data_IF_329731960686
#
_entry.id   IF_329731960686
#
_cell.length_a   1.000
_cell.length_b   1.000
_cell.length_c   1.000
_cell.angle_alpha   90.00
_cell.angle_beta   90.00
_cell.angle_gamma   90.00
#
_symmetry.space_group_name_H-M   'P 1'
#
loop_
_entity.id
_entity.type
_entity.pdbx_description
1 polymer ?
#
# COMPACT_ATOMS: atom_id res chain seq x y z
N UNK A 1 3.34 -12.70 -12.97
CA UNK A 1 2.10 -12.81 -11.87
C UNK A 1 1.22 -12.03 -11.94
N UNK A 2 0.25 -12.29 -11.97
CA UNK A 2 -1.49 -11.82 -12.02
C UNK A 2 -2.18 -11.75 -10.46
N UNK A 3 -2.68 -11.09 -9.96
CA UNK A 3 -3.24 -11.37 -8.74
C UNK A 3 -4.83 -9.99 -9.02
N UNK A 4 -5.40 -11.19 -8.95
CA UNK A 4 -7.31 -10.78 -9.08
C UNK A 4 -7.99 -11.25 -7.69
N UNK A 5 -7.19 -10.48 -6.73
CA UNK A 5 -7.89 -9.98 -5.38
C UNK A 5 -8.63 -11.34 -4.41
N UNK A 6 -9.68 -11.52 -4.44
CA UNK A 6 -10.84 -12.87 -4.17
C UNK A 6 -10.50 -13.82 -5.59
N UNK A 7 -10.70 -13.69 -6.10
CA UNK A 7 -10.41 -14.59 -7.71
C UNK A 7 -9.20 -15.42 -7.81
N UNK A 8 -8.30 -14.53 -7.19
CA UNK A 8 -6.71 -15.77 -6.67
C UNK A 8 -6.04 -15.17 -7.86
N UNK A 9 -4.94 -15.94 -7.72
CA UNK A 9 -3.26 -15.30 -7.59
C UNK A 9 -3.14 -16.58 -8.97
N UNK A 10 -2.16 -15.85 -9.88
CA UNK A 10 -1.67 -16.66 -11.37
C UNK A 10 -0.42 -16.28 -11.38
N UNK A 11 0.62 -17.06 -12.04
CA UNK A 11 1.70 -17.22 -12.56
C UNK A 11 2.11 -18.00 -13.81
N UNK A 12 1.96 -17.11 -14.93
CA UNK A 12 2.26 -16.84 -16.44
C UNK A 12 3.45 -17.01 -16.76
N UNK A 13 3.41 -18.10 -17.79
CA UNK A 13 4.74 -17.61 -18.59
C UNK A 13 4.75 -16.52 -19.55
N UNK A 14 5.25 -15.84 -19.32
CA UNK A 14 5.16 -14.59 -20.46
C UNK A 14 5.49 -14.64 -22.28
N UNK A 15 6.36 -15.62 -22.15
CA UNK A 15 6.37 -16.11 -23.75
C UNK A 15 5.12 -17.49 -24.47
N UNK A 16 4.98 -18.45 -23.76
CA UNK A 16 3.66 -18.84 -23.63
C UNK A 16 2.35 -18.97 -23.69
N UNK A 17 2.48 -18.09 -22.34
CA UNK A 17 1.08 -17.81 -22.03
C UNK A 17 0.61 -19.24 -21.39
N UNK A 18 1.15 -19.86 -21.01
CA UNK A 18 0.97 -21.19 -20.21
C UNK A 18 1.02 -20.81 -18.22
N UNK A 19 -0.30 -21.35 -18.12
CA UNK A 19 -0.06 -21.02 -16.47
C UNK A 19 0.84 -21.85 -15.82
N UNK A 20 1.34 -21.75 -15.03
CA UNK A 20 2.95 -22.21 -14.39
C UNK A 20 2.00 -22.59 -12.49
N UNK A 21 1.58 -21.62 -12.13
CA UNK A 21 0.81 -21.82 -10.95
C UNK A 21 -0.63 -21.49 -10.18
N UNK A 22 -1.48 -21.52 -9.98
CA UNK A 22 -2.87 -20.99 -9.56
C UNK A 22 -2.93 -21.16 -7.87
N UNK A 23 -3.13 -20.05 -6.95
CA UNK A 23 -3.47 -20.17 -5.90
C UNK A 23 -5.01 -19.32 -5.82
N UNK A 24 -6.01 -20.48 -5.31
CA UNK A 24 -7.09 -19.16 -5.16
C UNK A 24 -7.36 -19.40 -3.30
N UNK A 25 -6.77 -19.98 -2.71
CA UNK A 25 -6.97 -20.70 -1.21
C UNK A 25 -7.11 -18.65 -0.39
N UNK A 26 -6.72 -17.48 -1.03
CA UNK A 26 -6.62 -16.17 -0.51
C UNK A 26 -7.90 -15.55 -0.85
N UNK A 27 -9.02 -15.61 0.06
CA UNK A 27 -10.17 -14.72 -0.14
C UNK A 27 -10.22 -13.36 0.62
N UNK A 28 -10.80 -12.32 0.30
CA UNK A 28 -11.50 -11.75 1.53
C UNK A 28 -12.40 -11.13 0.43
N UNK A 29 -13.68 -10.47 1.26
CA UNK A 29 -14.97 -10.05 0.98
C UNK A 29 -14.67 -8.40 -0.03
N UNK A 30 -13.85 -8.62 -1.30
CA UNK A 30 -14.22 -7.73 -1.68
C UNK A 30 -15.43 -7.42 -3.00
N UNK A 31 -15.84 -6.03 -2.47
CA UNK A 31 -17.52 -5.81 -3.75
C UNK A 31 -16.79 -5.24 -4.77
N UNK A 32 -15.48 -4.38 -4.64
CA UNK A 32 -15.76 -3.80 -5.88
C UNK A 32 -14.40 -4.29 -6.62
N UNK A 33 -13.98 -5.55 -6.55
CA UNK A 33 -12.94 -6.23 -7.15
C UNK A 33 -11.30 -6.15 -6.70
N UNK A 34 -9.97 -6.52 -6.68
CA UNK A 34 -9.02 -5.61 -6.67
C UNK A 34 -8.88 -4.30 -7.09
N UNK A 35 -7.61 -4.34 -6.73
CA UNK A 35 -7.17 -2.54 -6.87
C UNK A 35 -5.59 -2.73 -6.65
N UNK A 36 -4.94 -3.63 -5.89
CA UNK A 36 -3.56 -3.59 -5.32
C UNK A 36 -3.02 -4.30 -6.50
N UNK A 37 -1.81 -4.17 -6.67
CA UNK A 37 -0.75 -4.83 -7.28
C UNK A 37 0.17 -5.54 -6.31
N UNK A 38 0.64 -6.84 -6.98
CA UNK A 38 2.00 -7.26 -6.08
C UNK A 38 3.02 -7.19 -6.09
N UNK A 39 3.63 -6.64 -5.17
CA UNK A 39 5.41 -6.77 -5.18
C UNK A 39 6.11 -8.26 -5.46
N UNK A 40 7.28 -8.21 -6.03
CA UNK A 40 8.66 -9.03 -5.93
C UNK A 40 9.71 -8.75 -5.12
N UNK A 41 9.51 -9.48 -3.89
CA UNK A 41 10.93 -9.43 -3.69
C UNK A 41 11.90 -10.63 -3.27
N UNK A 42 12.53 -11.01 -3.84
CA UNK A 42 13.69 -12.20 -3.49
C UNK A 42 12.84 -13.24 -4.67
N UNK A 43 12.25 -14.48 -3.94
CA UNK A 43 11.54 -15.27 -4.05
C UNK A 43 9.92 -15.62 -3.67
N UNK A 44 9.45 -14.01 -2.84
CA UNK A 44 8.33 -13.40 -2.75
C UNK A 44 7.52 -12.79 -3.26
N UNK A 45 6.40 -13.35 -4.05
CA UNK A 45 5.63 -12.51 -4.30
C UNK A 45 4.38 -12.11 -3.01
N UNK A 46 4.30 -10.37 -2.78
CA UNK A 46 3.84 -9.45 -1.46
C UNK A 46 2.76 -9.01 -2.10
N UNK A 47 1.91 -9.25 -1.52
CA UNK A 47 0.24 -8.07 -1.74
C UNK A 47 -0.54 -7.99 -0.31
N UNK A 48 -1.16 -7.11 -0.62
CA UNK A 48 -2.19 -6.94 1.14
C UNK A 48 -3.61 -7.20 0.56
N UNK A 49 -4.28 -7.89 1.48
CA UNK A 49 -5.92 -8.24 1.21
C UNK A 49 -6.53 -7.66 1.93
N UNK A 50 -7.73 -6.52 1.38
CA UNK A 50 -8.10 -5.18 2.75
C UNK A 50 -9.52 -5.60 2.70
N UNK A 51 -9.66 -7.13 2.45
CA UNK A 51 -11.48 -6.49 2.83
C UNK A 51 -12.51 -6.06 3.78
N UNK A 52 -13.46 -6.02 3.34
CA UNK A 52 -15.07 -5.63 4.65
C UNK A 52 -14.61 -7.04 5.83
N UNK A 53 -14.55 -7.92 5.91
CA UNK A 53 -14.21 -9.14 6.41
C UNK A 53 -12.74 -9.27 7.37
N UNK A 54 -11.75 -9.11 6.27
CA UNK A 54 -10.37 -9.17 6.95
C UNK A 54 -9.43 -8.48 6.20
N UNK A 55 -8.70 -8.29 6.83
CA UNK A 55 -7.39 -7.19 6.28
C UNK A 55 -5.92 -7.36 6.56
N UNK A 56 -4.85 -8.15 5.78
CA UNK A 56 -3.81 -8.56 5.96
C UNK A 56 -2.78 -8.80 4.69
N UNK A 57 -1.52 -8.67 5.30
CA UNK A 57 -0.72 -9.16 4.17
C UNK A 57 -0.03 -10.20 4.34
N UNK A 58 0.10 -10.57 2.55
CA UNK A 58 0.22 -12.05 2.62
C UNK A 58 1.79 -11.90 1.72
N UNK A 59 2.33 -12.76 1.56
CA UNK A 59 3.54 -13.56 0.86
C UNK A 59 3.35 -15.24 0.35
N UNK A 60 3.55 -14.94 -1.17
CA UNK A 60 3.48 -16.45 -1.66
C UNK A 60 5.10 -16.57 -2.57
N UNK A 61 5.32 -18.00 -2.60
CA UNK A 61 6.23 -18.69 -2.89
C UNK A 61 6.74 -18.18 -4.39
N UNK A 62 7.00 -17.79 -4.44
CA UNK A 62 7.34 -17.30 -6.56
C UNK A 62 7.16 -18.53 -7.41
N UNK A 63 7.85 -19.60 -6.98
CA UNK A 63 8.19 -20.78 -8.04
C UNK A 63 6.93 -21.70 -7.91
N UNK A 64 5.97 -21.66 -6.23
CA UNK A 64 4.95 -22.51 -6.46
C UNK A 64 3.42 -22.17 -5.93
N UNK A 65 3.66 -20.51 -5.83
CA UNK A 65 2.30 -19.75 -5.65
C UNK A 65 1.72 -20.23 -3.96
N UNK A 66 2.38 -21.22 -3.14
CA UNK A 66 2.09 -21.54 -1.92
C UNK A 66 2.44 -20.19 -1.32
N UNK A 67 1.63 -19.91 0.29
CA UNK A 67 1.35 -19.27 1.16
C UNK A 67 2.83 -19.34 2.02
N UNK A 68 3.88 -18.53 1.95
CA UNK A 68 5.12 -18.52 2.75
C UNK A 68 4.60 -17.96 4.37
N UNK A 69 4.24 -16.52 3.95
CA UNK A 69 3.88 -16.26 5.60
C UNK A 69 2.43 -15.00 5.34
N UNK A 70 1.83 -14.89 6.32
CA UNK A 70 0.57 -14.06 6.49
C UNK A 70 0.60 -13.53 7.76
N UNK A 71 0.39 -11.92 7.81
CA UNK A 71 -0.14 -11.35 9.06
C UNK A 71 -1.17 -10.35 8.70
N UNK A 72 -2.17 -10.83 9.81
CA UNK A 72 -3.12 -9.69 9.60
C UNK A 72 -3.03 -8.35 10.38
N UNK A 73 -3.61 -7.31 9.64
CA UNK A 73 -3.31 -5.92 10.30
C UNK A 73 -3.54 -5.84 11.68
N UNK A 74 -2.45 -5.02 12.30
CA UNK A 74 -2.73 -4.69 13.82
C UNK A 74 -3.42 -3.48 14.36
N UNK A 75 -3.95 -2.97 15.17
CA UNK A 75 -4.18 -1.12 15.31
C UNK A 75 -6.02 -1.61 15.37
N UNK A 76 -6.15 -0.65 15.89
CA UNK A 76 -8.06 -0.26 16.23
C UNK A 76 -8.00 -0.12 14.48
N UNK A 77 -8.91 -0.34 13.86
CA UNK A 77 -9.56 0.15 12.71
C UNK A 77 -11.09 0.64 12.32
N UNK A 78 -11.89 1.33 11.77
CA UNK A 78 -12.87 1.59 11.66
C UNK A 78 -14.03 0.38 11.81
N UNK A 79 -15.20 1.10 12.36
CA UNK A 79 -16.28 0.11 13.27
C UNK A 79 -17.25 -0.65 11.99
N UNK A 80 -17.12 0.03 10.90
CA UNK A 80 -17.86 0.19 9.83
C UNK A 80 -17.02 -1.11 8.95
N UNK A 81 -16.99 -1.98 8.21
CA UNK A 81 -16.77 -3.08 7.69
C UNK A 81 -15.86 -2.42 6.37
N UNK A 82 -16.90 -1.54 5.80
CA UNK A 82 -16.61 -0.94 4.69
C UNK A 82 -15.48 -0.21 4.50
N UNK A 83 -15.25 0.86 5.41
CA UNK A 83 -14.28 1.78 5.57
C UNK A 83 -12.93 1.14 6.32
N UNK A 84 -12.72 -0.40 6.44
CA UNK A 84 -11.57 -0.71 6.57
C UNK A 84 -10.94 -1.21 5.39
N UNK A 85 -11.71 -1.32 3.96
CA UNK A 85 -10.72 -1.37 2.99
C UNK A 85 -9.70 -0.69 2.33
N UNK A 86 -8.51 -1.24 1.55
CA UNK A 86 -7.19 -0.85 1.00
C UNK A 86 -7.22 -1.14 -0.13
N UNK A 87 -6.80 -0.63 -1.53
CA UNK A 87 -6.53 -1.21 -3.02
C UNK A 87 -5.46 -0.49 -3.34
N UNK A 88 -4.34 0.18 -2.45
CA UNK A 88 -3.02 0.23 -2.76
C UNK A 88 -1.88 -0.43 -2.84
N UNK A 89 -1.23 -0.38 -3.98
CA UNK A 89 0.04 -1.02 -3.57
C UNK A 89 0.76 -0.77 -2.77
N UNK A 90 1.48 -2.08 -2.29
CA UNK A 90 2.67 -1.53 -1.14
C UNK A 90 4.32 -1.31 -1.77
N UNK A 91 4.88 -0.71 -1.25
CA UNK A 91 6.17 -0.10 -1.59
C UNK A 91 7.22 -0.75 -1.08
N UNK A 92 7.87 -1.43 -1.26
CA UNK A 92 9.70 -2.31 -1.27
C UNK A 92 10.64 -0.65 -1.31
N UNK A 93 11.30 -0.60 -0.13
CA UNK A 93 12.04 0.61 -0.36
C UNK A 93 13.52 -0.23 0.81
N UNK A 94 14.90 0.07 0.48
CA UNK A 94 15.39 -0.14 1.54
C UNK A 94 15.70 1.25 2.66
N UNK A 95 15.61 0.87 3.93
CA UNK A 95 15.68 2.51 5.13
C UNK A 95 16.89 1.29 5.81
N UNK A 96 17.79 2.66 5.48
CA UNK A 96 18.78 2.08 7.10
C UNK A 96 19.42 0.71 6.81
N UNK A 97 19.94 0.43 5.29
CA UNK A 97 20.23 -0.71 5.10
C UNK A 97 19.30 -2.22 4.94
N UNK A 98 18.25 -1.90 5.54
CA UNK A 98 17.35 -3.17 5.64
C UNK A 98 16.20 -2.50 4.76
N UNK A 99 15.93 -4.11 3.91
CA UNK A 99 14.56 -3.84 3.53
C UNK A 99 13.46 -3.79 4.05
N UNK A 100 12.43 -3.42 3.62
CA UNK A 100 10.75 -2.75 4.58
C UNK A 100 10.21 -2.60 3.20
N UNK A 101 8.86 -3.26 3.37
CA UNK A 101 7.56 -3.07 2.88
C UNK A 101 6.97 -2.20 3.23
N UNK A 102 6.75 -1.24 2.68
CA UNK A 102 5.61 -0.16 3.37
C UNK A 102 4.21 -0.57 3.05
N UNK A 103 2.89 -0.69 3.13
CA UNK A 103 1.72 -0.50 3.06
C UNK A 103 0.37 -0.12 3.80
N UNK A 104 0.37 0.54 2.45
CA UNK A 104 -1.25 1.44 3.50
C UNK A 104 -2.12 0.87 3.84
N UNK A 105 -2.53 1.05 4.74
CA UNK A 105 -3.74 0.50 5.57
C UNK A 105 -5.09 0.96 5.29
N UNK A 106 -6.50 0.56 5.86
CA UNK A 106 -7.46 1.93 6.70
C UNK A 106 -7.08 2.48 7.65
N UNK A 107 -6.83 3.93 8.20
CA UNK A 107 -6.67 4.58 9.76
C UNK A 107 -4.97 4.34 9.20
N UNK A 108 -4.39 3.21 9.15
CA UNK A 108 -2.96 3.09 9.48
C UNK A 108 -2.08 3.19 8.03
N UNK A 109 -0.87 3.92 8.57
CA UNK A 109 0.84 3.18 7.09
C UNK A 109 1.15 2.26 8.24
N UNK A 110 1.57 1.07 7.71
CA UNK A 110 2.07 -0.18 8.16
C UNK A 110 3.52 -0.14 7.23
N UNK A 111 4.54 -0.54 7.89
CA UNK A 111 6.04 -1.28 7.44
C UNK A 111 6.04 -2.68 8.31
N UNK A 112 6.50 -3.46 6.94
CA UNK A 112 6.91 -4.93 7.55
C UNK A 112 8.08 -5.25 7.32
N UNK A 113 8.64 -6.15 7.85
CA UNK A 113 9.78 -6.99 7.31
C UNK A 113 8.95 -8.08 6.15
N UNK A 114 9.72 -7.43 4.91
CA UNK A 114 9.44 -8.89 3.49
C UNK A 114 9.52 -10.15 3.91
N UNK A 115 10.93 -10.70 3.76
CA UNK A 115 10.91 -12.32 4.56
C UNK A 115 10.24 -12.76 5.44
N UNK A 116 9.82 -12.28 6.51
CA UNK A 116 8.87 -12.83 7.50
C UNK A 116 7.50 -12.07 7.84
N UNK A 117 7.31 -10.64 7.26
CA UNK A 117 6.14 -10.17 7.36
C UNK A 117 5.38 -9.50 8.77
N UNK A 118 7.07 -9.37 9.51
CA UNK A 118 6.49 -9.02 10.93
C UNK A 118 6.55 -7.27 10.84
N UNK A 119 5.78 -7.13 11.68
CA UNK A 119 5.21 -5.42 12.13
C UNK A 119 6.99 -4.92 12.24
N UNK A 120 6.99 -3.52 11.62
CA UNK A 120 8.32 -2.80 12.01
C UNK A 120 7.80 -2.06 13.01
N UNK A 121 7.08 -1.34 12.34
CA UNK A 121 6.30 0.20 13.11
C UNK A 121 5.13 0.38 12.16
N UNK A 122 3.86 1.13 12.78
CA UNK A 122 2.77 1.51 12.04
C UNK A 122 2.85 3.04 12.33
N UNK A 123 1.91 3.90 12.09
CA UNK A 123 1.53 5.13 11.73
C UNK A 123 0.04 5.35 11.98
N UNK A 124 -0.55 5.79 12.67
CA UNK A 124 -1.56 6.04 12.52
C UNK A 124 -2.15 7.74 12.23
N UNK A 125 -2.89 7.53 11.43
CA UNK A 125 -3.13 8.80 10.76
C UNK A 125 -4.77 9.09 10.65
N UNK A 126 -5.84 8.16 11.48
CA UNK A 126 -7.02 8.40 11.86
C UNK A 126 -8.01 7.84 10.44
N UNK A 127 -9.50 8.81 10.79
CA UNK A 127 -10.27 8.54 9.96
C UNK A 127 -10.10 9.17 8.67
N UNK A 128 -9.48 9.27 7.65
CA UNK A 128 -9.02 10.37 6.29
C UNK A 128 -9.70 9.75 5.17
N UNK A 129 -10.59 9.06 5.37
CA UNK A 129 -11.48 8.16 3.96
C UNK A 129 -10.82 6.85 3.90
N UNK A 130 -11.19 6.31 3.32
CA UNK A 130 -11.52 4.71 2.72
C UNK A 130 -11.18 4.74 1.72
N UNK A 131 -11.02 3.31 1.61
CA UNK A 131 -10.61 2.68 0.35
C UNK A 131 -9.62 3.44 -0.62
N UNK A 132 -8.06 3.37 -0.21
CA UNK A 132 -7.03 4.06 -0.61
C UNK A 132 -6.46 3.21 -1.92
N UNK A 133 -6.06 4.05 -2.95
CA UNK A 133 -5.82 3.34 -4.10
C UNK A 133 -4.39 3.83 -4.13
N UNK A 134 -4.42 5.17 -4.29
CA UNK A 134 -2.24 5.63 -4.19
C UNK A 134 -1.37 4.37 -4.25
N UNK A 135 -0.58 4.39 -4.78
CA UNK A 135 0.79 3.97 -4.43
C UNK A 135 1.69 4.64 -3.36
N UNK A 136 2.16 5.22 -2.56
CA UNK A 136 2.89 5.51 -1.47
C UNK A 136 4.39 6.07 -2.74
N UNK A 137 5.18 7.38 -2.31
CA UNK A 137 6.24 7.15 -3.37
C UNK A 137 7.23 7.86 -1.85
N UNK A 138 8.61 7.75 -2.16
CA UNK A 138 9.52 7.91 -1.00
C UNK A 138 10.90 9.10 -1.48
N UNK A 139 11.24 9.59 -0.66
CA UNK A 139 12.41 10.60 -0.18
C UNK A 139 12.23 11.22 0.74
N UNK A 140 13.74 12.07 0.16
CA UNK A 140 13.94 12.81 1.54
C UNK A 140 14.10 12.20 3.23
N UNK A 141 14.15 11.04 3.18
CA UNK A 141 13.75 10.41 4.66
C UNK A 141 12.30 10.28 5.06
N UNK A 142 11.36 10.49 4.18
CA UNK A 142 10.01 10.59 4.32
C UNK A 142 9.08 9.79 2.88
N UNK A 143 8.03 9.46 3.17
CA UNK A 143 6.66 8.58 2.97
C UNK A 143 5.96 9.41 2.52
N UNK A 144 5.52 9.55 1.48
CA UNK A 144 4.21 10.61 0.73
C UNK A 144 3.42 9.44 0.26
N UNK A 145 1.93 9.58 0.89
CA UNK A 145 1.14 8.98 1.02
C UNK A 145 -0.28 9.52 0.68
N UNK A 146 -0.97 9.51 -0.15
CA UNK A 146 -2.26 10.25 -0.29
C UNK A 146 -3.35 9.31 0.67
N UNK A 147 -4.14 9.52 1.31
CA UNK A 147 -4.93 8.73 2.17
C UNK A 147 -6.43 8.67 1.57
N UNK A 148 -7.54 8.02 1.69
CA UNK A 148 -8.50 7.58 0.93
C UNK A 148 -9.90 8.43 0.79
N UNK A 149 -10.99 8.14 -0.13
CA UNK A 149 -12.01 8.38 -0.75
C UNK A 149 -12.37 9.42 0.41
N UNK A 150 -13.18 10.31 -0.39
CA UNK A 150 -14.34 11.00 0.91
C UNK A 150 -13.42 12.35 1.76
N UNK A 151 -12.06 12.19 2.68
CA UNK A 151 -11.90 12.72 3.19
C UNK A 151 -10.06 12.57 2.86
N UNK A 152 -9.78 12.45 1.61
CA UNK A 152 -8.37 12.59 1.54
C UNK A 152 -7.41 13.61 1.57
N UNK A 153 -6.59 13.53 2.02
CA UNK A 153 -5.32 13.92 2.81
C UNK A 153 -3.84 13.22 1.83
N UNK A 154 -2.88 14.35 1.39
CA UNK A 154 -1.81 13.80 1.38
C UNK A 154 -0.67 13.86 2.36
N UNK A 155 -0.19 13.14 2.70
CA UNK A 155 0.52 13.10 4.19
C UNK A 155 1.87 12.68 3.98
N UNK A 156 2.59 13.53 4.71
CA UNK A 156 4.29 13.32 4.83
C UNK A 156 5.18 12.64 6.12
N UNK A 157 5.44 11.12 6.01
CA UNK A 157 5.59 10.87 7.25
C UNK A 157 7.32 10.20 7.11
N UNK A 158 7.57 11.03 8.22
CA UNK A 158 8.72 11.15 8.41
C UNK A 158 9.04 9.49 9.19
N UNK A 159 10.23 8.81 8.47
CA UNK A 159 11.16 7.97 8.91
C UNK A 159 12.10 7.39 8.87
N UNK A 160 13.18 8.20 8.77
CA UNK A 160 14.52 8.53 8.56
C UNK A 160 14.98 9.75 9.91
N UNK A 161 16.04 9.08 11.01
CA UNK A 161 16.23 9.79 11.93
C UNK A 161 15.61 10.09 13.06
N UNK A 162 14.76 8.87 13.06
CA UNK A 162 13.42 9.02 14.59
C UNK A 162 13.52 7.54 14.83
N UNK A 163 13.04 7.48 16.05
CA UNK A 163 13.33 6.65 16.92
C UNK A 163 11.59 5.93 16.63
N UNK A 164 10.84 6.96 16.15
CA UNK A 164 8.96 6.36 16.07
C UNK A 164 8.46 7.64 14.42
N UNK A 165 8.50 6.40 13.59
CA UNK A 165 7.71 7.35 12.80
C UNK A 165 6.52 8.01 12.67
N UNK A 166 6.43 9.50 12.14
CA UNK A 166 5.99 10.32 12.48
C UNK A 166 4.78 11.00 11.19
N UNK A 167 3.85 12.03 11.52
CA UNK A 167 3.33 12.85 10.43
C UNK A 167 3.62 13.98 10.73
N UNK A 168 4.57 14.63 9.57
CA UNK A 168 5.13 16.08 9.80
C UNK A 168 4.52 17.21 9.12
N UNK A 169 3.80 16.92 8.23
CA UNK A 169 2.73 17.76 7.37
C UNK A 169 1.53 17.06 6.76
N UNK A 170 0.90 17.51 6.24
CA UNK A 170 -1.07 17.23 5.74
C UNK A 170 -1.14 17.90 5.14
N UNK A 171 -1.16 18.04 3.90
CA UNK A 171 -1.74 18.83 2.90
C UNK A 171 -3.58 17.88 2.27
N UNK A 172 -4.70 19.11 1.76
CA UNK A 172 -5.96 18.62 2.03
C UNK A 172 -6.65 19.27 0.94
N UNK A 173 -5.98 20.32 0.18
CA UNK A 173 -6.86 20.90 -0.99
C UNK A 173 -7.03 19.89 -2.18
N UNK A 174 -7.87 19.62 -2.94
CA UNK A 174 -7.76 18.82 -3.82
C UNK A 174 -7.17 17.94 -4.22
N UNK A 175 -6.80 16.83 -3.45
CA UNK A 175 -5.63 15.43 -3.12
C UNK A 175 -6.10 14.56 -4.79
N UNK A 176 -5.22 13.85 -4.98
CA UNK A 176 -5.62 12.54 -5.53
C UNK A 176 -6.01 11.69 -4.55
N UNK A 177 -7.05 10.66 -5.12
CA UNK A 177 -7.82 9.43 -4.15
C UNK A 177 -7.67 8.02 -5.01
N UNK A 178 -6.51 8.32 -6.35
CA UNK A 178 -6.34 7.62 -7.42
C UNK A 178 -5.07 7.23 -8.38
N UNK A 179 -4.86 8.62 -8.83
CA UNK A 179 -3.40 8.29 -9.16
C UNK A 179 -2.26 8.50 -7.84
N UNK A 180 -0.78 8.14 -8.21
CA UNK A 180 -0.38 7.91 -7.34
C UNK A 180 0.40 9.42 -7.56
N UNK A 181 1.24 9.70 -6.37
CA UNK A 181 2.13 10.98 -6.24
C UNK A 181 2.98 10.39 -7.38
N UNK A 182 4.08 11.87 -7.47
CA UNK A 182 5.38 11.75 -8.17
C UNK A 182 6.45 12.47 -7.68
N UNK A 183 7.52 12.13 -7.09
CA UNK A 183 8.37 13.02 -6.22
C UNK A 183 9.60 13.19 -7.47
N UNK A 184 10.00 14.14 -7.44
CA UNK A 184 11.01 14.67 -8.53
C UNK A 184 11.98 16.30 -7.99
N UNK A 185 12.84 15.62 -7.40
CA UNK A 185 13.74 15.92 -6.56
C UNK A 185 13.32 16.83 -5.29
N UNK A 186 13.26 18.21 -5.38
CA UNK A 186 12.35 18.69 -3.99
C UNK A 186 10.56 18.74 -4.28
N UNK A 187 10.13 18.31 -5.28
CA UNK A 187 8.92 18.53 -6.09
C UNK A 187 7.99 17.36 -5.88
N UNK A 188 6.73 17.68 -5.28
CA UNK A 188 5.77 16.12 -4.71
C UNK A 188 4.57 16.93 -6.20
N UNK A 189 4.38 16.15 -7.03
CA UNK A 189 3.47 16.23 -8.33
C UNK A 189 2.20 15.29 -7.76
N UNK A 190 1.12 15.81 -7.92
CA UNK A 190 -0.23 14.92 -7.88
C UNK A 190 -1.38 15.51 -9.19
N UNK A 191 -2.13 14.95 -9.70
CA UNK A 191 -3.10 15.19 -10.30
C UNK A 191 -4.69 14.78 -9.46
N UNK A 192 -5.47 15.28 -9.69
CA UNK A 192 -6.70 14.73 -9.29
C UNK A 192 -7.68 14.13 -10.29
N UNK A 193 -8.20 13.22 -10.05
CA UNK A 193 -8.93 12.37 -11.01
C UNK A 193 -10.36 12.99 -11.54
N UNK A 194 -10.46 14.08 -11.03
CA UNK A 194 -12.05 14.88 -11.33
C UNK A 194 -11.41 16.31 -11.89
N UNK A 195 -11.40 16.73 -12.82
CA UNK A 195 -10.95 18.15 -13.30
C UNK A 195 -9.43 18.17 -13.70
N UNK A 196 -8.85 16.95 -13.61
CA UNK A 196 -6.98 17.22 -14.30
C UNK A 196 -6.33 18.03 -13.73
N UNK A 197 -7.00 18.64 -12.14
CA UNK A 197 -6.01 19.68 -11.66
C UNK A 197 -4.66 19.21 -10.58
N UNK A 198 -3.62 19.78 -12.08
CA UNK A 198 -2.30 19.67 -11.29
C UNK A 198 -2.07 19.85 -10.12
N UNK A 199 -0.88 19.74 -9.10
CA UNK A 199 -0.85 20.33 -7.48
C UNK A 199 1.01 19.77 -7.65
N UNK A 200 1.73 20.76 -7.72
CA UNK A 200 3.06 20.99 -7.25
C UNK A 200 3.40 21.65 -5.83
N UNK A 201 3.91 20.26 -4.82
CA UNK A 201 4.21 21.12 -3.48
C UNK A 201 5.70 20.97 -3.03
N UNK A 202 6.49 21.66 -1.92
CA UNK A 202 7.56 21.63 -1.98
C UNK A 202 7.59 20.08 -0.72
N UNK A 203 8.43 19.14 -1.19
CA UNK A 203 8.16 18.22 -0.65
C UNK A 203 8.69 18.05 0.91
N UNK A 204 9.45 19.06 1.58
CA UNK A 204 9.84 19.24 2.76
C UNK A 204 8.50 19.84 3.51
N UNK A 205 8.19 20.84 3.01
CA UNK A 205 7.39 21.49 3.71
C UNK A 205 5.62 21.95 3.52
N UNK A 206 5.21 20.82 2.72
CA UNK A 206 3.60 20.69 1.91
C UNK A 206 3.72 21.72 1.19
#
# INVERSE_FOLDING_TARGET
YCHFGAYGNVCVDSKTGRIIWRNQAIWVNHETGPGSSPVLWKDLLIFHMDGSDKQFVVALDTKTGKEKWRIARSGKMHENPQLKKSFGTPLLREIDGKPVLISPGSNWLYAYDPGTGKELWKVEYGNLGFSLVPRPVTGHGMIFMSTGFMKAKLLAVRYANTAKPDIVWSYARSVSTQPSPLLVGDELYFITESGGLVTCLNAHTG
#
